data_IF_214107956366
#
_entry.id   IF_214107956366
#
_cell.length_a   1.000
_cell.length_b   1.000
_cell.length_c   1.000
_cell.angle_alpha   90.00
_cell.angle_beta   90.00
_cell.angle_gamma   90.00
#
_symmetry.space_group_name_H-M   'P 1'
#
loop_
_entity.id
_entity.type
_entity.pdbx_description
1 polymer ?
#
# COMPACT_ATOMS: atom_id res chain seq x y z
N UNK A 1 -25.91 -9.35 -13.17
CA UNK A 1 -25.83 -7.49 -13.93
C UNK A 1 -25.01 -7.41 -12.85
N UNK A 2 -23.62 -6.25 -13.20
CA UNK A 2 -23.07 -5.30 -12.55
C UNK A 2 -23.57 -4.18 -11.95
N UNK A 3 -23.08 -4.09 -10.68
CA UNK A 3 -23.34 -2.47 -9.83
C UNK A 3 -22.61 -1.66 -10.70
N UNK A 4 -22.84 -0.43 -10.80
CA UNK A 4 -21.92 0.48 -10.93
C UNK A 4 -20.54 0.91 -10.32
N UNK A 5 -20.74 0.36 -8.85
CA UNK A 5 -19.47 -0.08 -7.79
C UNK A 5 -18.67 -1.02 -8.58
N UNK A 6 -19.27 -2.03 -9.10
CA UNK A 6 -17.94 -3.02 -10.14
C UNK A 6 -17.14 -2.57 -10.79
N UNK A 7 -17.88 -1.65 -11.69
CA UNK A 7 -17.17 -0.86 -13.11
C UNK A 7 -15.98 0.02 -12.19
N UNK A 8 -16.47 0.77 -11.55
CA UNK A 8 -15.17 1.74 -10.80
C UNK A 8 -14.37 0.83 -10.10
N UNK A 9 -14.82 -0.19 -9.69
CA UNK A 9 -13.50 -1.63 -9.25
C UNK A 9 -12.38 -1.56 -9.87
N UNK A 10 -12.97 -2.27 -11.00
CA UNK A 10 -12.11 -2.97 -12.17
C UNK A 10 -11.39 -1.83 -12.57
N UNK A 11 -12.06 -0.52 -13.19
CA UNK A 11 -11.14 0.72 -14.09
C UNK A 11 -10.21 0.99 -12.53
N UNK A 12 -10.21 1.00 -11.48
CA UNK A 12 -9.39 1.17 -10.26
C UNK A 12 -8.32 0.37 -10.44
N UNK A 13 -8.67 -0.83 -10.90
CA UNK A 13 -7.29 -2.20 -10.58
C UNK A 13 -6.41 -1.47 -11.69
N UNK A 14 -7.49 -1.96 -12.69
CA UNK A 14 -6.11 -1.85 -14.11
C UNK A 14 -5.27 -0.25 -14.01
N UNK A 15 -5.91 0.74 -13.56
CA UNK A 15 -5.60 1.81 -13.68
C UNK A 15 -4.63 2.11 -12.63
N UNK A 16 -4.56 1.23 -11.51
CA UNK A 16 -3.23 1.14 -10.45
C UNK A 16 -2.16 -0.10 -11.46
N UNK A 17 -2.51 -1.11 -11.64
CA UNK A 17 -2.01 -2.15 -11.97
C UNK A 17 -0.80 -1.34 -12.89
N UNK A 18 -1.70 -0.89 -13.95
CA UNK A 18 -0.70 -0.12 -15.20
C UNK A 18 0.16 0.91 -14.14
N UNK A 19 -0.06 1.66 -13.33
CA UNK A 19 0.89 2.80 -12.17
C UNK A 19 0.58 3.95 -13.27
N UNK A 20 -1.03 3.89 -13.74
CA UNK A 20 -1.11 5.12 -14.47
C UNK A 20 -1.81 6.32 -13.36
N UNK A 21 -1.05 7.07 -13.26
CA UNK A 21 -1.46 8.14 -11.24
C UNK A 21 -2.37 8.80 -12.20
N UNK A 22 -2.32 9.42 -13.07
CA UNK A 22 -4.04 10.23 -13.74
C UNK A 22 -5.02 9.66 -13.93
N UNK A 23 -5.27 8.23 -14.25
CA UNK A 23 -6.08 7.35 -14.18
C UNK A 23 -6.92 7.30 -13.05
N UNK A 24 -5.86 7.25 -12.08
CA UNK A 24 -6.16 6.69 -11.07
C UNK A 24 -6.77 8.00 -9.84
N UNK A 25 -6.19 9.16 -10.28
CA UNK A 25 -6.70 10.39 -9.59
C UNK A 25 -8.25 10.20 -10.24
N UNK A 26 -8.32 10.29 -11.67
CA UNK A 26 -9.92 10.44 -12.00
C UNK A 26 -10.75 9.44 -11.30
N UNK A 27 -10.23 8.33 -11.48
CA UNK A 27 -11.70 7.20 -10.99
C UNK A 27 -11.63 7.75 -9.18
N UNK A 28 -10.51 7.94 -8.25
CA UNK A 28 -11.06 8.19 -7.25
C UNK A 28 -11.44 9.60 -7.19
N UNK A 29 -10.91 10.94 -7.97
CA UNK A 29 -12.26 11.74 -8.14
C UNK A 29 -13.78 11.47 -8.30
N UNK A 30 -13.64 10.45 -9.02
CA UNK A 30 -15.29 9.67 -9.65
C UNK A 30 -15.83 9.27 -7.96
N UNK A 31 -15.50 9.04 -7.57
CA UNK A 31 -16.11 7.85 -6.12
C UNK A 31 -15.47 6.56 -6.06
N UNK A 32 -14.36 6.46 -6.76
CA UNK A 32 -14.00 4.42 -6.77
C UNK A 32 -13.73 4.58 -5.18
N UNK A 33 -14.09 3.50 -4.61
CA UNK A 33 -13.39 3.21 -2.92
C UNK A 33 -12.21 2.70 -3.11
N UNK A 34 -11.44 3.87 -2.49
CA UNK A 34 -9.59 3.45 -2.38
C UNK A 34 -9.45 1.96 -1.63
N UNK A 35 -10.29 1.52 -0.85
CA UNK A 35 -9.97 0.40 -0.22
C UNK A 35 -10.96 -1.14 -0.22
N UNK A 36 -11.03 -1.15 -1.70
CA UNK A 36 -11.76 -1.63 -2.19
C UNK A 36 -11.12 -3.45 -2.30
N UNK A 37 -11.55 -4.29 -2.04
CA UNK A 37 -10.95 -6.23 -2.34
C UNK A 37 -10.61 -6.21 -3.37
N UNK A 38 -9.80 -6.46 -4.30
CA UNK A 38 -9.60 -6.36 -5.79
C UNK A 38 -9.60 -8.27 -6.12
N UNK A 39 -9.44 -9.11 -4.91
CA UNK A 39 -9.50 -10.46 -4.86
C UNK A 39 -10.28 -10.73 -3.75
N UNK A 40 -10.46 -11.86 -3.87
CA UNK A 40 -11.23 -12.93 -2.85
C UNK A 40 -10.71 -13.34 -1.55
N UNK A 41 -8.88 -12.94 -1.89
CA UNK A 41 -7.86 -13.03 -0.94
C UNK A 41 -7.77 -11.66 -0.39
N UNK A 42 -8.36 -10.68 -0.81
CA UNK A 42 -8.25 -8.94 -0.02
C UNK A 42 -6.99 -8.25 -0.60
N UNK A 43 -7.29 -8.66 -1.46
CA UNK A 43 -5.77 -7.12 -2.32
C UNK A 43 -5.94 -6.29 -2.29
N UNK A 44 -5.75 -5.48 -1.74
CA UNK A 44 -6.60 -3.75 -1.75
C UNK A 44 -5.25 -2.83 -2.08
N UNK A 45 -5.99 -2.04 -2.84
CA UNK A 45 -5.20 -0.99 -3.42
C UNK A 45 -3.85 -0.57 -3.10
N UNK A 46 -3.78 -0.25 -1.86
CA UNK A 46 -2.50 0.94 -1.61
C UNK A 46 -1.35 -0.51 -1.58
N UNK A 47 -1.83 -2.01 -0.63
CA UNK A 47 -0.66 -2.60 -0.84
C UNK A 47 0.00 -3.16 -2.54
N UNK A 48 -1.40 -3.48 -3.32
CA UNK A 48 -0.92 -3.53 -4.78
C UNK A 48 0.04 -2.12 -5.25
N UNK A 49 -0.30 -0.67 -5.04
CA UNK A 49 0.85 0.40 -5.12
C UNK A 49 2.61 0.24 -4.70
N UNK A 50 2.45 -0.43 -3.55
CA UNK A 50 3.48 -0.74 -2.81
C UNK A 50 4.41 -1.18 -3.42
N UNK A 51 4.05 -2.67 -3.87
CA UNK A 51 4.42 -4.08 -4.16
C UNK A 51 4.88 -3.32 -5.60
N UNK A 52 4.26 -2.78 -6.62
CA UNK A 52 4.68 -2.01 -7.60
C UNK A 52 5.84 -1.05 -7.89
N UNK A 53 5.96 -0.53 -6.50
CA UNK A 53 6.71 0.89 -6.06
C UNK A 53 6.70 1.68 -6.83
N UNK A 54 5.23 1.96 -6.58
CA UNK A 54 4.41 3.14 -7.45
C UNK A 54 3.90 4.54 -6.70
N UNK A 55 5.40 5.11 -6.28
CA UNK A 55 4.91 6.42 -5.47
C UNK A 55 3.84 7.28 -5.49
N UNK A 56 3.61 7.60 -6.61
CA UNK A 56 2.59 8.66 -7.19
C UNK A 56 1.17 8.12 -6.67
N UNK A 57 1.11 6.74 -7.31
CA UNK A 57 -0.28 6.10 -6.53
C UNK A 57 -0.64 5.76 -5.23
N UNK A 58 0.43 5.27 -4.75
CA UNK A 58 0.70 5.44 -3.52
C UNK A 58 -0.17 6.46 -2.52
N UNK A 59 0.26 7.89 -2.83
CA UNK A 59 0.17 8.94 -2.46
C UNK A 59 -1.10 9.61 -2.71
N UNK A 60 -1.82 9.07 -3.89
CA UNK A 60 -3.13 9.55 -4.33
C UNK A 60 -3.87 9.04 -3.67
N UNK A 61 -3.93 7.43 -3.36
CA UNK A 61 -4.60 6.14 -2.76
C UNK A 61 -4.60 6.81 -1.23
N UNK A 62 -3.62 7.28 -0.68
CA UNK A 62 -3.63 7.47 1.29
C UNK A 62 -4.70 9.22 1.01
N UNK A 63 -4.28 10.07 -0.13
CA UNK A 63 -4.94 11.12 0.22
C UNK A 63 -6.67 11.03 -0.55
N UNK A 64 -6.76 10.10 -0.78
CA UNK A 64 -8.16 9.65 -0.96
C UNK A 64 -8.89 8.59 0.06
N UNK A 65 -8.10 8.71 0.83
CA UNK A 65 -8.88 7.64 2.28
C UNK A 65 -8.41 6.36 2.23
N UNK A 66 -7.59 6.20 1.56
CA UNK A 66 -7.12 4.61 1.61
C UNK A 66 -5.92 4.50 3.36
N UNK A 67 -6.64 3.12 3.29
CA UNK A 67 -5.80 2.67 5.27
C UNK A 67 -4.93 2.32 5.33
N UNK A 68 -4.01 3.54 5.63
CA UNK A 68 -2.70 3.43 6.20
C UNK A 68 -1.92 1.89 6.45
N UNK A 69 -2.98 1.39 7.33
CA UNK A 69 -2.96 -0.45 7.73
C UNK A 69 -3.52 -1.25 7.50
N UNK A 70 -4.61 -1.02 5.53
CA UNK A 70 -4.94 -1.73 5.17
C UNK A 70 -4.32 -3.31 4.91
N UNK A 71 -4.59 -4.60 5.31
CA UNK A 71 -3.72 -6.06 4.93
C UNK A 71 -4.49 -5.92 3.91
N UNK A 72 -3.12 -6.64 3.22
CA UNK A 72 -3.46 -6.59 1.60
C UNK A 72 -2.82 -8.41 1.03
N UNK A 73 -3.35 -9.40 0.34
CA UNK A 73 -2.88 -10.36 0.51
C UNK A 73 -2.34 -9.81 -1.39
N UNK A 74 -0.76 -10.22 -1.53
CA UNK A 74 -0.08 -10.45 -2.49
C UNK A 74 0.24 -11.83 -2.94
N UNK A 75 -0.90 -12.86 -2.97
CA UNK A 75 -0.96 -14.15 -3.46
C UNK A 75 -0.49 -15.16 -2.14
N UNK A 76 -1.59 -16.43 -2.69
CA UNK A 76 -1.03 -17.64 -1.90
C UNK A 76 -1.67 -17.20 -0.75
N UNK A 77 -0.59 -17.51 0.76
CA UNK A 77 -0.59 -17.21 2.51
C UNK A 77 -0.14 -15.78 2.13
N UNK A 78 0.59 -14.87 1.35
CA UNK A 78 1.16 -13.82 1.71
C UNK A 78 0.52 -12.72 1.86
N UNK A 79 0.21 -12.50 3.18
CA UNK A 79 -0.61 -11.17 4.14
C UNK A 79 0.00 -10.01 4.70
N UNK A 80 0.23 -9.01 4.12
CA UNK A 80 1.22 -8.05 4.58
C UNK A 80 0.56 -6.77 4.59
N UNK A 81 1.15 -6.17 5.22
CA UNK A 81 0.72 -4.32 5.43
C UNK A 81 1.57 -3.41 4.34
N UNK A 82 1.14 -2.39 4.15
CA UNK A 82 1.76 -1.10 3.04
C UNK A 82 3.26 -1.43 3.14
N UNK A 83 3.28 -0.95 4.87
CA UNK A 83 4.56 -0.29 5.41
C UNK A 83 5.51 -1.83 5.12
N UNK A 84 5.11 -3.11 5.36
CA UNK A 84 5.94 -3.88 5.30
C UNK A 84 6.29 -4.03 3.72
N UNK A 85 6.10 -3.95 3.31
CA UNK A 85 6.11 -3.75 1.18
C UNK A 85 7.21 -2.71 0.92
N UNK A 86 6.35 -1.33 1.70
CA UNK A 86 7.37 -0.18 1.41
C UNK A 86 9.08 -0.37 1.86
N UNK A 87 9.46 -1.25 2.95
CA UNK A 87 10.61 -1.18 3.92
C UNK A 87 10.94 -2.53 2.88
N UNK A 88 10.43 -3.26 2.45
CA UNK A 88 11.18 -4.28 1.79
C UNK A 88 11.46 -4.11 0.42
N UNK A 89 10.73 -2.87 0.03
CA UNK A 89 11.06 -2.36 -1.25
C UNK A 89 12.04 -1.21 -1.08
N UNK A 90 12.73 -0.94 0.00
CA UNK A 90 13.66 -0.18 0.27
C UNK A 90 13.21 1.33 -0.10
N UNK A 91 12.20 1.60 -0.24
CA UNK A 91 11.70 3.26 -0.69
C UNK A 91 11.37 4.17 0.62
N UNK A 92 12.09 4.55 0.93
CA UNK A 92 12.36 5.78 1.99
C UNK A 92 11.09 6.99 1.50
N UNK A 93 10.79 7.26 0.99
CA UNK A 93 9.69 8.16 0.32
C UNK A 93 8.26 7.56 0.32
N UNK A 94 8.01 6.19 -0.01
CA UNK A 94 7.32 5.49 0.46
C UNK A 94 6.93 5.63 1.79
N UNK A 95 7.54 5.25 2.33
CA UNK A 95 7.29 4.62 4.21
C UNK A 95 6.76 6.09 4.55
N UNK A 96 8.02 7.27 4.08
CA UNK A 96 7.55 8.73 5.38
C UNK A 96 5.86 8.90 4.67
N UNK A 97 5.66 8.45 3.41
CA UNK A 97 4.31 9.11 3.34
C UNK A 97 3.05 8.17 4.01
N UNK A 98 3.94 6.74 4.38
CA UNK A 98 2.78 6.10 4.57
C UNK A 98 2.85 6.63 6.01
N UNK A 99 3.78 6.61 6.75
CA UNK A 99 3.70 7.06 8.50
C UNK A 99 3.38 8.09 8.51
N UNK A 100 3.15 9.20 7.46
CA UNK A 100 2.61 10.57 7.76
C UNK A 100 0.81 10.37 7.92
N UNK A 101 0.44 9.24 7.00
CA UNK A 101 -0.86 8.75 7.16
C UNK A 101 -1.28 8.03 8.47
N UNK A 102 -0.03 7.64 9.22
CA UNK A 102 -0.53 6.91 10.55
C UNK A 102 -0.22 5.67 10.33
N UNK A 103 0.76 4.68 9.40
CA UNK A 103 1.18 3.66 9.65
C UNK A 103 1.85 3.04 11.01
N UNK A 104 1.14 1.73 11.24
CA UNK A 104 1.96 1.18 12.29
C UNK A 104 3.50 0.82 12.49
N UNK A 105 4.34 0.96 12.68
CA UNK A 105 5.57 0.83 12.81
C UNK A 105 6.27 -0.77 13.34
N UNK A 106 4.90 -1.61 14.45
CA UNK A 106 5.07 -2.28 15.06
C UNK A 106 4.02 -3.88 14.45
N UNK A 107 4.04 -3.34 13.33
CA UNK A 107 3.15 -4.52 13.00
C UNK A 107 3.96 -5.69 12.20
N UNK A 108 3.62 -7.07 12.28
CA UNK A 108 3.95 -8.00 11.78
C UNK A 108 3.13 -9.17 11.07
N UNK A 109 3.77 -9.54 9.80
CA UNK A 109 3.30 -9.88 8.38
C UNK A 109 2.97 -11.82 9.29
N UNK A 110 3.01 -12.39 8.60
CA UNK A 110 2.89 -14.08 8.52
C UNK A 110 4.66 -14.69 8.97
N UNK A 111 5.02 -13.54 8.87
CA UNK A 111 6.64 -14.02 8.73
C UNK A 111 6.87 -13.96 10.34
N UNK A 112 6.73 -13.34 11.22
CA UNK A 112 6.39 -12.52 12.50
C UNK A 112 7.80 -11.32 12.30
N UNK A 113 8.05 -10.97 11.13
CA UNK A 113 8.86 -9.96 11.00
C UNK A 113 8.51 -8.28 10.88
N UNK A 114 9.07 -7.35 12.27
CA UNK A 114 8.38 -6.20 12.10
C UNK A 114 9.50 -5.56 11.14
N UNK A 115 8.81 -4.37 10.64
CA UNK A 115 9.64 -3.76 9.39
C UNK A 115 10.99 -3.48 9.72
N UNK A 116 11.17 -3.21 11.09
CA UNK A 116 12.16 -2.27 11.41
C UNK A 116 13.61 -4.06 10.91
N UNK A 117 13.63 -4.83 11.14
CA UNK A 117 14.08 -5.99 10.99
C UNK A 117 14.50 -6.28 9.64
N UNK A 118 13.25 -5.93 8.60
CA UNK A 118 13.46 -6.01 7.09
C UNK A 118 14.25 -4.66 7.20
N UNK A 119 14.47 -3.40 7.44
CA UNK A 119 15.04 -2.16 7.43
C UNK A 119 16.88 -2.79 7.97
N UNK A 120 16.42 -3.52 8.70
CA UNK A 120 18.58 -3.65 9.40
C UNK A 120 19.23 -4.57 8.55
N UNK A 121 18.50 -5.48 7.64
CA UNK A 121 18.74 -6.80 6.65
C UNK A 121 19.05 -5.89 5.34
N UNK A 122 18.43 -4.93 4.89
CA UNK A 122 18.51 -3.61 3.89
C UNK A 122 19.87 -3.02 4.22
N UNK A 123 20.02 -2.91 5.85
CA UNK A 123 21.31 -2.34 6.02
C UNK A 123 21.48 -0.45 5.64
N UNK A 124 19.49 -0.16 5.83
CA UNK A 124 19.67 1.31 5.33
C UNK A 124 19.32 2.20 6.76
N UNK A 125 20.37 2.53 7.15
CA UNK A 125 20.87 3.58 8.34
C UNK A 125 19.44 4.58 8.36
N UNK A 126 18.88 4.96 7.53
CA UNK A 126 18.29 6.28 7.45
C UNK A 126 17.00 5.52 7.26
N UNK A 127 16.20 4.69 6.94
CA UNK A 127 15.19 3.76 6.76
C UNK A 127 14.87 3.37 8.46
N UNK A 128 16.06 2.61 9.13
CA UNK A 128 15.80 2.37 10.39
C UNK A 128 15.80 3.57 11.44
N UNK A 129 16.66 4.37 11.18
CA UNK A 129 16.39 5.90 12.01
C UNK A 129 14.81 6.37 12.09
N UNK A 130 14.40 6.16 10.85
CA UNK A 130 12.85 6.79 10.63
C UNK A 130 12.16 5.76 11.12
N UNK A 131 12.27 4.25 11.00
CA UNK A 131 11.16 3.40 11.89
C UNK A 131 10.91 3.88 13.19
N UNK A 132 12.52 3.78 13.96
CA UNK A 132 12.85 3.94 15.24
C UNK A 132 12.03 5.42 15.87
N UNK A 133 12.44 6.45 14.82
CA UNK A 133 11.74 7.94 15.46
C UNK A 133 10.52 7.44 15.83
N UNK A 134 9.54 6.74 14.85
CA UNK A 134 8.20 6.95 14.45
C UNK A 134 7.12 6.13 15.56
N UNK A 135 7.80 5.66 16.60
CA UNK A 135 7.47 4.54 17.42
C UNK A 135 6.05 4.94 17.96
#
# INVERSE_FOLDING_TARGET
MYSDDMYCYDALYMAVDNGNAELVKLFLSLGANANVAYNEDGLCPLVMSCSMNSYPVTCLLLQYGAKANGLGNLGGDYITYPLMVAVDKNNINMVKVLLKYGAKTKVKDRSRMPPLSIARRHKNDEMIKLLEKSR
#
